data_IF_281411997944
#
_entry.id   IF_281411997944
#
_cell.length_a   1.000
_cell.length_b   1.000
_cell.length_c   1.000
_cell.angle_alpha   90.00
_cell.angle_beta   90.00
_cell.angle_gamma   90.00
#
_symmetry.space_group_name_H-M   'P 1'
#
loop_
_entity.id
_entity.type
_entity.pdbx_description
1 polymer ?
#
# COMPACT_ATOMS: atom_id res chain seq x y z
N UNK A 1 -0.97 13.68 17.11
CA UNK A 1 -1.51 12.84 18.30
C UNK A 1 -0.48 11.55 18.75
N UNK A 2 -0.34 11.68 20.42
CA UNK A 2 0.09 10.68 20.23
C UNK A 2 -0.21 9.77 21.48
N UNK A 3 0.35 8.74 22.19
CA UNK A 3 -0.43 8.05 23.45
C UNK A 3 -0.41 6.31 23.60
N UNK A 4 -0.04 5.89 22.58
CA UNK A 4 0.78 4.48 22.37
C UNK A 4 -0.60 3.72 22.24
N UNK A 5 -0.70 2.94 23.07
CA UNK A 5 -2.00 1.77 22.86
C UNK A 5 -3.07 2.45 24.30
N UNK A 6 -2.70 3.36 24.39
CA UNK A 6 -4.10 4.22 25.81
C UNK A 6 -4.88 5.52 25.22
N UNK A 7 -6.43 4.77 25.06
CA UNK A 7 -7.15 5.70 24.32
C UNK A 7 -7.48 7.12 25.10
N UNK A 8 -7.45 7.17 26.65
CA UNK A 8 -7.12 8.34 27.29
C UNK A 8 -6.48 9.46 27.03
N UNK A 9 -4.76 8.53 26.78
CA UNK A 9 -3.80 9.57 26.37
C UNK A 9 -3.75 10.16 25.04
N UNK A 10 -4.47 8.90 23.98
CA UNK A 10 -4.49 9.49 22.50
C UNK A 10 -5.54 10.96 22.84
N UNK A 11 -6.99 10.82 23.80
CA UNK A 11 -7.75 11.90 23.80
C UNK A 11 -7.34 13.00 23.92
N UNK A 12 -6.39 13.05 25.46
CA UNK A 12 -5.88 14.24 26.08
C UNK A 12 -4.46 14.96 24.78
N UNK A 13 -4.16 13.89 24.54
CA UNK A 13 -2.90 14.19 22.89
C UNK A 13 -3.71 15.25 21.64
N UNK A 14 -5.10 14.61 21.53
CA UNK A 14 -6.00 14.71 20.47
C UNK A 14 -6.41 16.46 20.72
N UNK A 15 -7.12 16.79 21.90
CA UNK A 15 -7.55 17.74 22.83
C UNK A 15 -6.39 18.76 22.98
N UNK A 16 -5.52 18.80 23.29
CA UNK A 16 -4.30 19.72 23.34
C UNK A 16 -3.78 19.99 22.13
N UNK A 17 -4.16 19.38 20.66
CA UNK A 17 -3.51 19.67 19.71
C UNK A 17 -4.36 20.59 18.64
N UNK A 18 -5.66 20.14 18.65
CA UNK A 18 -6.78 20.74 18.29
C UNK A 18 -7.25 22.09 18.77
N UNK A 19 -7.17 22.41 20.16
CA UNK A 19 -6.98 24.09 20.64
C UNK A 19 -5.54 24.78 19.71
N UNK A 20 -4.88 24.03 19.47
CA UNK A 20 -3.48 24.85 19.11
C UNK A 20 -3.38 24.94 17.68
N UNK A 21 -4.68 24.38 16.83
CA UNK A 21 -5.34 24.67 15.50
C UNK A 21 -4.36 24.80 14.44
N UNK A 22 -3.66 23.22 14.40
CA UNK A 22 -2.24 23.65 13.42
C UNK A 22 -3.18 22.91 11.81
N UNK A 23 -2.64 23.31 10.78
CA UNK A 23 -2.99 23.10 9.64
C UNK A 23 -3.41 21.63 9.22
N UNK A 24 -2.79 20.76 10.11
CA UNK A 24 -3.20 19.14 9.98
C UNK A 24 -2.33 18.78 10.98
N UNK A 25 -3.59 17.26 10.89
CA UNK A 25 -2.82 16.72 12.41
C UNK A 25 -2.34 14.98 11.83
N UNK A 26 -1.23 14.62 12.31
CA UNK A 26 -0.36 13.66 12.42
C UNK A 26 -0.76 12.60 13.41
N UNK A 27 -1.79 11.26 13.43
CA UNK A 27 -1.21 9.69 14.21
C UNK A 27 0.03 9.60 14.24
N UNK A 28 0.51 9.61 15.15
CA UNK A 28 1.95 8.74 15.34
C UNK A 28 2.03 7.98 16.34
N UNK A 29 3.09 7.22 16.46
CA UNK A 29 3.39 5.97 17.47
C UNK A 29 2.22 4.96 17.34
N UNK A 30 2.29 4.73 15.99
CA UNK A 30 1.40 3.37 15.59
C UNK A 30 2.26 2.40 14.50
N UNK A 31 2.20 1.25 14.59
CA UNK A 31 3.19 0.18 13.67
C UNK A 31 4.45 0.67 14.02
N UNK A 32 4.94 0.19 15.53
CA UNK A 32 5.94 0.58 16.10
C UNK A 32 6.32 -0.85 16.66
N UNK A 33 5.34 -2.17 16.55
CA UNK A 33 5.68 -3.48 17.02
C UNK A 33 4.68 -4.33 17.90
N UNK A 34 3.56 -3.37 17.60
CA UNK A 34 2.60 -3.88 18.73
C UNK A 34 1.56 -4.54 17.69
N UNK A 35 0.76 -5.16 18.15
CA UNK A 35 0.11 -6.44 17.87
C UNK A 35 -0.67 -5.77 17.17
N UNK A 36 -1.15 -6.17 15.94
CA UNK A 36 -2.39 -6.03 14.66
C UNK A 36 -3.66 -5.28 15.05
N UNK A 37 -4.23 -5.70 15.99
CA UNK A 37 -5.38 -5.88 16.42
C UNK A 37 -5.32 -4.58 17.40
N UNK A 38 -4.26 -4.44 17.76
CA UNK A 38 -3.66 -3.21 19.10
C UNK A 38 -4.04 -1.64 17.84
N UNK A 39 -3.19 -2.06 16.78
CA UNK A 39 -2.72 -1.06 15.73
C UNK A 39 -3.98 -0.88 15.21
N UNK A 40 -5.10 -1.78 14.98
CA UNK A 40 -6.19 -1.31 14.31
C UNK A 40 -7.38 -0.82 15.58
N UNK A 41 -7.64 -1.18 16.63
CA UNK A 41 -7.97 -0.57 17.59
C UNK A 41 -8.20 0.97 17.80
N UNK A 42 -6.40 1.71 18.06
CA UNK A 42 -5.94 2.83 18.18
C UNK A 42 -5.90 3.24 16.36
N UNK A 43 -6.11 2.85 15.49
CA UNK A 43 -5.98 3.44 14.14
C UNK A 43 -7.50 3.64 13.90
N UNK A 44 -8.43 3.10 14.17
CA UNK A 44 -10.24 3.64 14.23
C UNK A 44 -10.42 4.58 15.58
N UNK A 45 -9.82 4.48 16.46
CA UNK A 45 -9.91 5.64 17.30
C UNK A 45 -9.62 6.88 17.15
N UNK A 46 -8.66 7.42 16.82
CA UNK A 46 -7.87 9.27 16.58
C UNK A 46 -8.83 9.33 15.55
N UNK A 47 -8.85 9.20 14.26
CA UNK A 47 -8.82 10.00 12.86
C UNK A 47 -9.87 10.44 12.96
N UNK A 48 -11.33 9.88 13.62
CA UNK A 48 -12.48 10.72 13.54
C UNK A 48 -13.41 11.53 14.02
N UNK A 49 -11.83 11.85 15.44
CA UNK A 49 -12.34 12.90 16.49
C UNK A 49 -11.48 14.00 15.98
N UNK A 50 -10.23 13.41 14.90
CA UNK A 50 -9.84 14.89 15.00
C UNK A 50 -11.16 15.83 14.13
N UNK A 51 -10.51 17.29 13.97
CA UNK A 51 -11.15 18.02 13.04
C UNK A 51 -11.43 17.10 11.62
N UNK A 52 -12.83 17.14 11.27
CA UNK A 52 -12.92 16.73 9.70
C UNK A 52 -12.66 17.75 8.74
N UNK A 53 -12.55 19.39 8.77
CA UNK A 53 -11.78 20.05 7.93
C UNK A 53 -10.55 20.09 7.69
N UNK A 54 -9.69 19.04 8.25
CA UNK A 54 -8.53 19.08 8.15
C UNK A 54 -7.84 18.22 8.24
N UNK A 55 -6.92 17.75 7.32
CA UNK A 55 -5.93 16.37 6.70
C UNK A 55 -5.36 15.65 7.74
N UNK A 56 -5.69 14.82 7.78
CA UNK A 56 -5.52 13.49 9.16
C UNK A 56 -4.35 12.36 8.33
N UNK A 57 -3.32 12.46 8.81
CA UNK A 57 -1.92 11.76 7.95
C UNK A 57 -1.42 10.72 9.10
N UNK A 58 -1.35 9.13 8.72
CA UNK A 58 -1.04 8.03 9.46
C UNK A 58 0.59 7.78 8.97
N UNK A 59 1.44 8.59 9.81
CA UNK A 59 2.90 8.49 9.72
C UNK A 59 3.41 6.66 10.27
N UNK A 60 4.08 6.69 8.82
CA UNK A 60 5.35 5.32 9.05
C UNK A 60 4.10 3.81 8.77
N UNK A 61 2.92 3.96 8.42
CA UNK A 61 1.84 2.93 8.24
C UNK A 61 1.77 2.09 7.11
N UNK A 62 1.97 1.01 6.09
CA UNK A 62 1.27 0.95 4.95
C UNK A 62 1.72 -0.44 3.91
N UNK A 63 1.31 -1.62 4.83
CA UNK A 63 0.65 -2.32 3.55
C UNK A 63 -0.26 -2.18 2.75
N UNK A 64 -0.83 -2.37 2.02
CA UNK A 64 -1.89 -2.20 1.06
C UNK A 64 -3.60 -2.40 1.71
N UNK A 65 -3.39 -3.03 2.80
CA UNK A 65 -4.85 -3.49 3.46
C UNK A 65 -4.56 -2.36 4.19
N UNK A 66 -3.79 -1.86 5.32
CA UNK A 66 -3.55 -0.58 6.00
C UNK A 66 -3.84 0.46 5.49
N UNK A 67 -3.45 1.00 4.15
CA UNK A 67 -4.08 2.09 3.62
C UNK A 67 -5.59 2.25 3.01
N UNK A 68 -6.23 0.71 2.97
CA UNK A 68 -7.55 0.71 2.47
C UNK A 68 -8.15 0.83 4.23
N UNK A 69 -7.88 0.27 4.73
CA UNK A 69 -8.34 0.36 6.72
C UNK A 69 -8.24 1.44 6.85
N UNK A 70 -6.99 2.35 6.77
CA UNK A 70 -6.88 3.55 7.48
C UNK A 70 -7.77 4.88 6.95
N UNK A 71 -8.03 4.87 5.29
CA UNK A 71 -9.00 5.38 4.45
C UNK A 71 -10.87 5.47 5.09
N UNK A 72 -10.82 4.23 5.65
CA UNK A 72 -11.85 3.52 6.11
C UNK A 72 -12.59 4.22 7.62
N UNK A 73 -10.98 4.68 8.10
CA UNK A 73 -11.73 5.54 9.48
C UNK A 73 -11.08 6.84 9.11
N UNK A 74 -11.03 7.08 8.38
CA UNK A 74 -10.97 8.52 8.05
C UNK A 74 -9.35 9.12 7.95
N UNK A 75 -8.39 8.33 7.83
CA UNK A 75 -7.06 8.80 7.61
C UNK A 75 -7.09 9.47 6.24
N UNK A 76 -6.26 10.64 5.84
CA UNK A 76 -6.20 10.53 4.46
C UNK A 76 -4.95 11.00 3.83
N UNK A 77 -3.95 10.68 4.64
CA UNK A 77 -2.13 11.02 4.07
C UNK A 77 -1.52 9.79 4.59
N UNK A 78 -0.29 9.03 3.81
CA UNK A 78 -0.03 8.24 5.05
C UNK A 78 1.81 8.33 4.12
N UNK A 79 2.53 7.42 4.75
CA UNK A 79 4.01 7.01 4.13
C UNK A 79 4.53 5.82 4.78
N UNK A 80 5.29 5.30 3.46
CA UNK A 80 5.78 3.98 4.32
C UNK A 80 7.02 3.82 3.70
N UNK A 81 8.24 3.15 3.92
CA UNK A 81 9.57 2.43 3.14
C UNK A 81 9.15 0.99 2.54
N UNK A 82 8.09 0.49 3.09
CA UNK A 82 8.19 -1.28 2.96
C UNK A 82 7.89 -0.81 1.03
N UNK A 83 6.66 -0.35 0.24
CA UNK A 83 6.86 -0.37 -1.36
C UNK A 83 8.58 -0.55 -1.55
N UNK A 84 9.40 0.42 -1.32
CA UNK A 84 10.63 0.66 -1.77
C UNK A 84 11.21 -0.87 -1.23
N UNK A 85 11.41 -0.79 0.28
CA UNK A 85 12.48 -1.96 0.65
C UNK A 85 11.79 -3.43 0.43
N UNK A 86 10.75 -3.09 0.07
CA UNK A 86 10.55 -4.98 0.01
C UNK A 86 10.76 -5.20 -1.32
N UNK A 87 10.69 -4.09 -2.21
CA UNK A 87 10.80 -4.05 -3.71
C UNK A 87 12.14 -4.75 -3.88
N UNK A 88 13.09 -3.89 -3.09
CA UNK A 88 14.75 -4.25 -3.32
C UNK A 88 15.11 -5.78 -2.60
N UNK A 89 14.06 -6.46 -1.58
CA UNK A 89 14.21 -8.03 -0.54
C UNK A 89 13.11 -8.96 -1.87
N UNK A 90 12.57 -8.52 -3.09
CA UNK A 90 12.28 -9.80 -4.02
C UNK A 90 10.63 -10.06 -3.19
N UNK A 91 10.54 -8.88 -2.65
CA UNK A 91 8.61 -8.99 -2.26
C UNK A 91 7.87 -8.09 -3.06
N UNK A 92 7.26 -8.05 -3.88
CA UNK A 92 6.28 -7.56 -4.69
C UNK A 92 5.04 -7.18 -4.27
N UNK A 93 4.21 -6.38 -4.52
CA UNK A 93 2.84 -6.22 -4.26
C UNK A 93 2.04 -6.38 -5.55
N UNK A 94 0.88 -6.82 -5.63
CA UNK A 94 0.30 -7.36 -6.73
C UNK A 94 -1.33 -7.28 -6.35
N UNK A 95 -2.02 -7.18 -6.91
CA UNK A 95 -3.62 -7.52 -7.21
C UNK A 95 -4.01 -8.55 -6.02
N UNK A 96 -3.43 -9.83 -6.87
CA UNK A 96 -3.82 -11.37 -6.57
C UNK A 96 -2.72 -11.24 -5.00
N UNK A 97 -2.11 -10.16 -4.37
CA UNK A 97 -1.55 -10.62 -3.35
C UNK A 97 0.43 -10.62 -3.31
N UNK A 98 1.07 -11.24 -2.57
CA UNK A 98 2.24 -11.11 -2.29
C UNK A 98 3.15 -11.47 -3.04
N UNK A 99 3.52 -11.09 -4.43
CA UNK A 99 4.93 -12.18 -4.95
C UNK A 99 6.22 -12.49 -4.53
N UNK A 100 6.53 -13.61 -4.00
CA UNK A 100 7.90 -13.80 -3.44
C UNK A 100 8.70 -13.91 -4.86
N UNK A 101 9.72 -13.30 -5.59
CA UNK A 101 10.31 -13.14 -6.69
C UNK A 101 10.92 -14.53 -6.46
N UNK A 102 11.81 -14.50 -5.71
CA UNK A 102 12.63 -15.68 -5.17
C UNK A 102 12.09 -17.61 -5.53
N UNK A 103 10.88 -17.13 -5.18
CA UNK A 103 10.47 -18.58 -4.86
C UNK A 103 10.80 -19.59 -6.46
N UNK A 104 11.06 -20.49 -6.70
CA UNK A 104 11.72 -20.68 -7.58
C UNK A 104 10.37 -21.12 -8.90
N UNK A 105 8.86 -21.21 -8.42
CA UNK A 105 8.09 -21.66 -9.38
C UNK A 105 8.21 -20.21 -10.68
N UNK A 106 9.07 -19.02 -10.66
CA UNK A 106 9.26 -17.78 -11.22
C UNK A 106 10.11 -18.26 -12.00
N UNK A 107 11.19 -19.07 -12.06
CA UNK A 107 11.81 -19.08 -12.69
C UNK A 107 12.34 -19.54 -14.52
N UNK A 108 10.65 -19.89 -14.84
CA UNK A 108 10.23 -19.88 -15.91
C UNK A 108 8.86 -19.50 -16.46
N UNK A 109 8.47 -18.65 -15.48
CA UNK A 109 6.59 -17.99 -15.89
C UNK A 109 7.29 -16.71 -16.54
N UNK A 110 6.62 -16.79 -17.60
CA UNK A 110 6.56 -15.51 -18.75
C UNK A 110 5.40 -14.50 -18.10
N UNK A 111 4.79 -14.90 -17.53
CA UNK A 111 4.01 -13.70 -17.36
C UNK A 111 4.52 -12.05 -16.18
N UNK A 112 4.16 -11.15 -16.49
CA UNK A 112 4.78 -10.09 -15.70
C UNK A 112 4.58 -9.87 -14.00
N UNK A 113 5.11 -9.72 -13.55
CA UNK A 113 4.99 -9.59 -12.13
C UNK A 113 2.92 -9.29 -11.44
N UNK A 114 2.50 -8.58 -12.14
CA UNK A 114 0.87 -8.69 -11.98
C UNK A 114 0.45 -8.11 -13.49
N UNK A 115 -0.60 -9.45 -13.85
CA UNK A 115 -1.33 -9.25 -14.86
C UNK A 115 -1.93 -8.16 -15.36
N UNK A 116 -2.45 -7.65 -14.53
CA UNK A 116 -3.40 -6.13 -14.76
C UNK A 116 -2.66 -4.99 -14.50
N UNK A 117 -1.27 -4.63 -14.08
CA UNK A 117 -0.75 -3.48 -13.98
C UNK A 117 0.58 -3.10 -15.04
N UNK A 118 -0.18 -1.50 -15.54
CA UNK A 118 0.50 -0.61 -16.44
C UNK A 118 1.68 -0.03 -16.32
N UNK A 119 2.47 -0.77 -15.36
CA UNK A 119 4.04 0.21 -14.76
C UNK A 119 4.64 -0.69 -15.73
N UNK A 120 5.87 0.88 -16.19
CA UNK A 120 6.92 0.10 -17.37
C UNK A 120 7.54 -1.21 -16.63
N UNK A 121 7.70 -1.51 -15.57
CA UNK A 121 8.07 -3.57 -15.24
C UNK A 121 6.99 -4.63 -16.01
N UNK A 122 5.58 -4.11 -15.96
CA UNK A 122 4.83 -4.82 -16.24
C UNK A 122 4.45 -4.73 -17.38
N UNK A 123 4.26 -3.72 -18.11
CA UNK A 123 3.88 -3.46 -19.15
C UNK A 123 4.69 -2.55 -20.46
N UNK A 124 6.12 -2.34 -20.46
CA UNK A 124 6.71 -1.70 -20.60
C UNK A 124 6.56 -0.11 -21.25
N UNK A 125 6.86 0.41 -22.56
CA UNK A 125 6.29 1.92 -22.82
C UNK A 125 5.02 1.80 -23.04
N UNK A 126 4.09 0.31 -23.62
CA UNK A 126 2.83 0.89 -24.50
C UNK A 126 1.90 0.92 -23.56
N UNK A 127 2.48 0.60 -21.45
CA UNK A 127 1.29 1.12 -20.74
C UNK A 127 0.01 0.08 -20.63
N UNK A 128 -0.32 -0.92 -22.02
CA UNK A 128 -1.04 -1.58 -21.65
C UNK A 128 -1.05 -3.04 -20.99
N UNK A 129 -1.61 -3.56 -20.70
CA UNK A 129 -1.45 -4.43 -19.49
C UNK A 129 -1.88 -5.75 -20.11
N UNK A 130 -1.33 -6.71 -19.49
CA UNK A 130 -0.55 -8.09 -19.86
C UNK A 130 -2.33 -8.74 -20.07
N UNK A 131 -3.25 -8.23 -19.42
CA UNK A 131 -5.11 -9.19 -19.35
C UNK A 131 -4.93 -8.26 -20.73
N UNK A 132 -5.24 -7.09 -21.17
CA UNK A 132 -5.67 -6.18 -22.04
C UNK A 132 -4.57 -6.62 -23.55
N UNK A 133 -3.71 -8.03 -23.80
CA UNK A 133 -2.73 -8.49 -24.50
C UNK A 133 -1.47 -7.51 -24.73
N UNK A 134 -0.90 -6.51 -23.68
CA UNK A 134 0.21 -5.80 -23.97
C UNK A 134 1.24 -6.95 -23.98
N UNK A 135 2.54 -6.93 -23.99
CA UNK A 135 3.63 -7.95 -23.79
C UNK A 135 4.87 -7.17 -23.95
N UNK A 136 5.23 -5.94 -23.83
CA UNK A 136 6.77 -5.49 -23.92
C UNK A 136 6.84 -4.91 -22.51
N UNK A 137 6.32 -5.85 -21.63
CA UNK A 137 6.86 -5.91 -19.90
C UNK A 137 7.99 -7.09 -19.98
N UNK A 138 8.43 -6.79 -18.34
CA UNK A 138 9.39 -8.02 -17.85
C UNK A 138 8.67 -9.04 -17.57
N UNK A 139 9.42 -10.57 -17.75
CA UNK A 139 8.43 -11.75 -17.60
C UNK A 139 9.39 -11.73 -15.95
N UNK A 140 8.08 -12.42 -14.66
CA UNK A 140 8.79 -12.75 -13.85
C UNK A 140 10.18 -14.15 -13.78
N UNK A 141 9.92 -14.67 -15.03
CA UNK A 141 11.49 -15.20 -14.98
C UNK A 141 12.80 -14.41 -15.50
N UNK A 142 12.51 -13.15 -15.69
CA UNK A 142 13.01 -12.38 -16.04
C UNK A 142 13.58 -11.46 -14.78
N UNK A 143 13.20 -11.31 -13.89
CA UNK A 143 12.51 -10.94 -12.76
C UNK A 143 13.75 -11.45 -12.10
N UNK A 144 13.43 -12.89 -11.72
CA UNK A 144 13.94 -13.51 -10.92
C UNK A 144 15.42 -13.56 -11.56
N UNK A 145 15.73 -13.98 -12.99
CA UNK A 145 17.19 -14.07 -13.07
C UNK A 145 17.77 -12.70 -12.57
N UNK A 146 17.71 -11.81 -12.77
CA UNK A 146 18.06 -10.51 -12.07
C UNK A 146 18.34 -10.61 -10.69
N UNK A 147 17.32 -10.80 -10.24
CA UNK A 147 17.46 -10.85 -8.47
C UNK A 147 18.49 -11.77 -8.35
N UNK A 148 18.88 -13.11 -8.58
CA UNK A 148 19.89 -14.27 -8.57
C UNK A 148 21.18 -13.85 -8.89
N UNK A 149 20.90 -12.96 -9.96
CA UNK A 149 22.69 -12.59 -10.80
C UNK A 149 22.83 -11.34 -10.08
N UNK A 150 21.64 -10.32 -8.75
CA UNK A 150 22.45 -9.31 -7.96
C UNK A 150 22.33 -8.15 -8.96
N UNK A 151 22.30 -8.31 -9.97
CA UNK A 151 21.92 -6.85 -11.31
C UNK A 151 20.78 -6.11 -10.43
N UNK A 152 21.53 -4.79 -10.24
CA UNK A 152 20.68 -3.61 -9.96
C UNK A 152 19.53 -2.81 -10.64
N UNK A 153 19.83 -3.56 -12.24
CA UNK A 153 18.43 -3.58 -12.95
C UNK A 153 16.95 -4.39 -12.52
N UNK A 154 17.07 -5.26 -11.81
CA UNK A 154 15.89 -6.18 -10.82
C UNK A 154 15.25 -5.15 -9.94
N UNK A 155 15.85 -4.85 -8.57
CA UNK A 155 15.38 -3.81 -7.74
C UNK A 155 15.26 -2.87 -8.08
N UNK A 156 15.08 -1.83 -9.38
CA UNK A 156 14.79 -0.63 -10.06
C UNK A 156 13.96 -0.87 -10.61
N UNK A 157 13.27 -2.21 -11.37
CA UNK A 157 12.04 -2.73 -11.74
C UNK A 157 11.20 -2.82 -10.68
N UNK A 158 11.48 -3.41 -9.50
CA UNK A 158 10.68 -4.02 -8.81
C UNK A 158 10.07 -2.43 -7.93
N UNK A 159 11.23 -1.93 -7.88
CA UNK A 159 11.10 -0.61 -7.00
C UNK A 159 9.89 0.26 -7.79
N UNK A 160 9.82 0.21 -9.31
CA UNK A 160 9.18 1.26 -10.14
C UNK A 160 7.54 -0.01 -9.64
N UNK A 161 7.79 -0.99 -9.86
CA UNK A 161 6.33 -1.78 -10.07
C UNK A 161 5.69 -1.29 -8.32
N UNK A 162 5.97 -1.76 -7.49
CA UNK A 162 5.60 -1.37 -6.06
C UNK A 162 4.93 0.01 -5.95
N UNK A 163 5.82 0.91 -6.63
CA UNK A 163 5.53 2.30 -5.91
C UNK A 163 4.23 2.71 -7.07
N UNK A 164 4.60 2.25 -8.35
CA UNK A 164 3.04 2.30 -9.38
C UNK A 164 1.75 1.46 -8.43
N UNK A 165 2.08 0.85 -7.82
CA UNK A 165 0.79 -0.37 -7.28
C UNK A 165 0.29 0.76 -6.12
N UNK A 166 1.08 1.20 -5.36
CA UNK A 166 0.51 1.65 -3.85
C UNK A 166 -0.72 3.18 -4.85
N UNK A 167 0.36 3.68 -5.94
CA UNK A 167 0.07 4.92 -6.34
C UNK A 167 -1.74 4.35 -7.17
N UNK A 168 -1.30 3.36 -7.56
CA UNK A 168 -2.54 2.93 -8.69
C UNK A 168 -3.90 2.94 -7.52
N UNK A 169 -2.99 1.79 -6.27
CA UNK A 169 -4.00 1.40 -4.93
C UNK A 169 -5.07 2.63 -4.42
N UNK A 170 -4.14 3.67 -4.34
CA UNK A 170 -4.89 4.92 -4.02
C UNK A 170 -5.22 5.85 -5.34
N UNK A 171 -5.46 5.86 -5.93
CA UNK A 171 -6.06 6.26 -7.26
C UNK A 171 -7.63 5.32 -7.22
N UNK A 172 -7.71 4.24 -7.40
CA UNK A 172 -8.94 3.56 -6.72
C UNK A 172 -9.52 3.83 -5.76
N UNK A 173 -9.01 4.05 -4.86
CA UNK A 173 -9.46 3.94 -3.85
C UNK A 173 -9.91 5.94 -3.25
N UNK A 174 -9.29 6.80 -4.44
CA UNK A 174 -10.40 8.33 -4.70
C UNK A 174 -11.78 8.07 -5.34
N UNK A 175 -10.81 7.07 -6.80
CA UNK A 175 -12.50 7.50 -7.46
C UNK A 175 -13.30 6.33 -6.82
N UNK A 176 -13.40 5.49 -6.26
CA UNK A 176 -14.34 4.91 -5.40
C UNK A 176 -15.22 5.80 -3.91
N UNK A 177 -14.08 6.70 -3.43
CA UNK A 177 -14.72 7.56 -2.92
C UNK A 177 -16.10 8.67 -3.86
N UNK A 178 -15.11 9.10 -4.71
CA UNK A 178 -15.80 10.01 -5.09
C UNK A 178 -16.84 9.40 -6.20
N UNK A 179 -17.66 7.95 -6.43
CA UNK A 179 -18.57 7.02 -7.10
C UNK A 179 -19.42 6.91 -5.93
N UNK A 180 -19.23 7.32 -4.96
CA UNK A 180 -19.65 6.55 -3.03
C UNK A 180 -19.61 4.84 -3.35
N UNK A 181 -18.90 4.49 -3.82
CA UNK A 181 -18.52 2.41 -3.64
C UNK A 181 -17.03 2.42 -3.32
N UNK A 182 -16.45 2.98 -2.03
CA UNK A 182 -15.77 2.66 -1.31
C UNK A 182 -15.97 1.35 -0.57
N UNK A 183 -16.93 0.96 -0.16
CA UNK A 183 -17.44 0.12 0.78
C UNK A 183 -16.98 -1.07 -0.74
N UNK A 184 -17.94 -1.19 -1.34
CA UNK A 184 -17.41 -2.31 -2.49
C UNK A 184 -15.94 -2.56 -3.09
N UNK A 185 -15.44 -1.12 -3.18
CA UNK A 185 -14.06 -1.23 -3.80
C UNK A 185 -13.23 -2.08 -2.79
N UNK A 186 -13.23 -1.83 -1.30
CA UNK A 186 -12.60 -2.39 -0.46
C UNK A 186 -13.01 -4.06 -0.57
N UNK A 187 -14.48 -4.60 -0.32
CA UNK A 187 -14.54 -5.87 -1.19
C UNK A 187 -14.27 -6.34 -1.77
N UNK A 188 -13.80 -5.91 -2.71
CA UNK A 188 -13.09 -6.54 -4.17
C UNK A 188 -12.02 -6.31 -4.26
N UNK A 189 -10.86 -5.37 -3.47
CA UNK A 189 -9.55 -5.47 -3.17
C UNK A 189 -9.65 -6.68 -1.97
N UNK A 190 -10.04 -6.73 -0.92
CA UNK A 190 -10.16 -7.99 0.28
C UNK A 190 -9.96 -9.02 -0.59
N UNK A 191 -11.14 -9.70 -1.78
CA UNK A 191 -11.46 -10.32 -2.11
C UNK A 191 -10.75 -10.74 -3.26
N UNK A 192 -9.55 -10.10 -4.06
CA UNK A 192 -8.54 -10.19 -4.89
C UNK A 192 -7.46 -10.43 -4.09
N UNK A 193 -7.09 -9.66 -3.33
CA UNK A 193 -5.92 -9.99 -2.76
C UNK A 193 -5.86 -11.66 -2.00
N UNK A 194 -6.74 -12.05 -1.86
CA UNK A 194 -7.47 -13.09 -1.11
C UNK A 194 -7.09 -14.52 -1.95
N UNK A 195 -6.98 -14.16 -3.42
CA UNK A 195 -6.88 -14.97 -4.85
C UNK A 195 -5.45 -16.03 -4.85
N UNK A 196 -3.99 -15.15 -4.25
CA UNK A 196 -3.30 -15.80 -4.59
C UNK A 196 -2.92 -15.48 -5.61
N UNK A 197 -1.64 -15.34 -5.87
CA UNK A 197 -0.26 -15.55 -7.01
C UNK A 197 -0.38 -17.05 -7.83
#
# INVERSE_FOLDING_TARGET
>A
VQGGMFESLRQESLERLVDMDFPGYAVGGVSVGEPKDEMLRIMAHTPHRLPAHKPRYLMGVGTPEDLVEGVRVGVDMFDCVMPTRNARNGTLFTRYGDLKLRNARHKSDPQPIDPSCTCYACAGTSGVSWHDGGREGFSRAYMHHLDRCGEMLGPMLATVHNLHYYLNLMQEVRDALDAGDFAGMAARFKGDRARGI
#
